data_IF_277403552419
#
_entry.id   IF_277403552419
#
_cell.length_a   1.000
_cell.length_b   1.000
_cell.length_c   1.000
_cell.angle_alpha   90.00
_cell.angle_beta   90.00
_cell.angle_gamma   90.00
#
_symmetry.space_group_name_H-M   'P 1'
#
loop_
_entity.id
_entity.type
_entity.pdbx_description
1 polymer ?
#
# COMPACT_ATOMS: atom_id res chain seq x y z
N UNK A 1 -16.26 -11.16 -0.78
CA UNK A 1 -16.33 -12.95 -0.85
C UNK A 1 -16.45 -13.14 0.62
N UNK A 2 -15.62 -12.77 1.74
CA UNK A 2 -16.06 -12.83 3.48
C UNK A 2 -16.21 -11.65 3.83
N UNK A 3 -16.27 -10.53 2.90
CA UNK A 3 -17.29 -9.72 3.48
C UNK A 3 -18.02 -8.88 2.58
N UNK A 4 -19.05 -9.18 2.18
CA UNK A 4 -19.93 -8.82 0.76
C UNK A 4 -20.51 -7.21 1.32
N UNK A 5 -21.14 -7.39 1.77
CA UNK A 5 -21.26 -5.63 2.40
C UNK A 5 -20.68 -4.33 2.29
N UNK A 6 -19.66 -5.39 3.37
CA UNK A 6 -18.63 -3.98 3.16
C UNK A 6 -18.21 -3.62 2.08
N UNK A 7 -17.84 -4.86 1.28
CA UNK A 7 -17.29 -4.58 -0.51
C UNK A 7 -18.10 -3.69 -1.21
N UNK A 8 -19.22 -3.86 -1.01
CA UNK A 8 -20.17 -3.31 -1.94
C UNK A 8 -20.79 -1.47 -1.18
N UNK A 9 -20.48 -1.30 -0.36
CA UNK A 9 -20.30 0.56 0.35
C UNK A 9 -18.74 0.44 -0.09
N UNK A 10 -17.84 0.09 0.43
CA UNK A 10 -16.45 0.33 -0.24
C UNK A 10 -16.64 0.88 -2.25
N UNK A 11 -16.98 -0.04 -2.52
CA UNK A 11 -17.11 0.45 -3.91
C UNK A 11 -18.10 1.26 -4.53
N UNK A 12 -19.18 1.66 -3.69
CA UNK A 12 -20.37 2.75 -4.16
C UNK A 12 -19.69 3.80 -3.71
N UNK A 13 -18.75 3.59 -2.53
CA UNK A 13 -18.76 5.33 -1.65
C UNK A 13 -17.25 5.61 -2.03
N UNK A 14 -16.46 4.76 -2.33
CA UNK A 14 -15.11 5.00 -2.86
C UNK A 14 -14.90 5.00 -4.33
N UNK A 15 -16.33 4.85 -5.40
CA UNK A 15 -16.33 4.53 -6.92
C UNK A 15 -15.07 5.50 -7.64
N UNK A 16 -15.20 6.93 -7.39
CA UNK A 16 -14.42 7.52 -8.49
C UNK A 16 -12.88 7.93 -8.11
N UNK A 17 -12.58 7.62 -6.89
CA UNK A 17 -10.70 6.94 -6.61
C UNK A 17 -10.67 5.55 -7.15
N UNK A 18 -11.63 4.76 -6.71
CA UNK A 18 -11.35 3.28 -7.19
C UNK A 18 -11.61 3.30 -8.77
N UNK A 19 -12.45 3.73 -9.39
CA UNK A 19 -12.14 4.15 -11.01
C UNK A 19 -10.93 4.75 -11.15
N UNK A 20 -10.84 5.84 -10.65
CA UNK A 20 -8.96 6.66 -11.47
C UNK A 20 -7.85 5.19 -10.71
N UNK A 21 -8.00 5.00 -10.02
CA UNK A 21 -6.82 3.37 -9.51
C UNK A 21 -7.61 2.27 -10.79
N UNK A 22 -8.37 2.28 -10.95
CA UNK A 22 -8.71 1.16 -12.19
C UNK A 22 -7.82 1.57 -13.46
N UNK A 23 -7.83 2.76 -13.90
CA UNK A 23 -7.71 3.62 -14.79
C UNK A 23 -5.63 3.50 -14.92
N UNK A 24 -5.77 4.19 -13.78
CA UNK A 24 -4.16 4.23 -13.43
C UNK A 24 -3.48 2.55 -13.80
N UNK A 25 -3.88 1.73 -13.15
CA UNK A 25 -3.47 0.55 -13.86
C UNK A 25 -3.25 -0.11 -15.20
N UNK A 26 -4.41 -0.10 -15.90
CA UNK A 26 -4.71 -0.03 -17.22
C UNK A 26 -3.17 0.85 -18.16
N UNK A 27 -3.60 2.13 -17.64
CA UNK A 27 -2.71 3.26 -18.66
C UNK A 27 -1.03 2.38 -17.78
N UNK A 28 -0.61 1.75 -16.48
CA UNK A 28 0.57 1.27 -16.33
C UNK A 28 0.78 0.03 -17.06
N UNK A 29 0.39 -0.61 -17.59
CA UNK A 29 0.21 -2.03 -18.58
C UNK A 29 0.33 -2.11 -19.78
N UNK A 30 -0.39 -0.77 -20.24
CA UNK A 30 -0.26 -0.61 -22.03
C UNK A 30 0.86 0.39 -22.07
N UNK A 31 1.12 1.31 -20.83
CA UNK A 31 2.28 1.97 -21.20
C UNK A 31 3.77 0.96 -21.70
N UNK A 32 3.61 -0.56 -20.29
CA UNK A 32 4.68 -1.05 -20.82
C UNK A 32 5.00 -2.03 -21.51
N UNK A 33 3.81 -2.54 -22.21
CA UNK A 33 3.55 -3.02 -24.20
C UNK A 33 3.65 -1.89 -25.01
N UNK A 34 3.47 -1.16 -25.00
CA UNK A 34 3.61 -0.52 -25.69
C UNK A 34 4.49 0.48 -26.10
N UNK A 35 5.40 0.84 -25.33
CA UNK A 35 6.66 1.92 -24.95
C UNK A 35 7.51 1.32 -26.22
N UNK A 36 8.22 0.04 -26.41
CA UNK A 36 8.88 -0.80 -27.41
C UNK A 36 8.17 -1.15 -28.31
N UNK A 37 7.23 -0.44 -28.85
CA UNK A 37 6.59 -0.86 -30.58
C UNK A 37 7.14 0.14 -31.55
N UNK A 38 7.24 1.14 -30.99
CA UNK A 38 8.09 2.27 -31.58
C UNK A 38 9.35 2.85 -31.67
N UNK A 39 9.96 3.01 -32.54
CA UNK A 39 11.87 3.36 -31.70
C UNK A 39 11.72 5.24 -32.02
N UNK A 40 10.89 5.39 -32.01
CA UNK A 40 10.97 7.24 -31.86
C UNK A 40 10.84 7.80 -30.35
N UNK A 41 11.68 8.34 -30.16
CA UNK A 41 12.27 9.38 -28.72
C UNK A 41 10.96 9.62 -28.48
N UNK A 42 10.03 10.49 -29.14
CA UNK A 42 8.46 11.28 -28.84
C UNK A 42 7.67 10.15 -27.99
N UNK A 43 7.76 8.79 -28.94
CA UNK A 43 6.81 7.77 -28.16
C UNK A 43 7.33 7.61 -26.63
N UNK A 44 8.72 6.67 -27.10
CA UNK A 44 9.14 6.33 -25.65
C UNK A 44 8.60 7.17 -24.42
N UNK A 45 9.16 8.60 -24.68
CA UNK A 45 8.78 9.79 -23.80
C UNK A 45 6.87 9.81 -23.49
N UNK A 46 6.57 9.67 -24.25
CA UNK A 46 4.99 9.33 -24.51
C UNK A 46 4.73 8.17 -23.19
N UNK A 47 5.06 7.24 -23.71
CA UNK A 47 4.62 5.77 -22.59
C UNK A 47 5.22 5.92 -21.16
N UNK A 48 6.75 6.57 -21.36
CA UNK A 48 7.23 6.89 -19.97
C UNK A 48 6.30 7.71 -19.09
N UNK A 49 6.17 8.76 -19.96
CA UNK A 49 4.98 9.74 -18.82
C UNK A 49 3.62 8.97 -17.90
N UNK A 50 3.00 7.97 -19.32
CA UNK A 50 2.11 7.41 -18.88
C UNK A 50 2.01 6.49 -17.80
N UNK A 51 3.44 5.26 -17.94
CA UNK A 51 4.19 4.90 -16.99
C UNK A 51 4.49 5.30 -15.22
N UNK A 52 4.71 6.71 -16.03
CA UNK A 52 4.61 7.82 -14.51
C UNK A 52 3.62 7.76 -13.83
N UNK A 53 2.72 8.09 -14.65
CA UNK A 53 1.43 8.60 -14.03
C UNK A 53 0.95 7.43 -13.78
N UNK A 54 0.96 6.21 -14.70
CA UNK A 54 0.20 4.96 -13.61
C UNK A 54 0.90 4.03 -12.75
N UNK A 55 1.71 4.66 -12.14
CA UNK A 55 2.68 4.23 -10.89
C UNK A 55 2.74 4.97 -9.89
N UNK A 56 2.52 6.55 -10.01
CA UNK A 56 2.04 7.74 -8.82
C UNK A 56 0.75 7.44 -8.44
N UNK A 57 -0.02 7.81 -9.08
CA UNK A 57 -1.57 7.77 -8.67
C UNK A 57 -1.98 6.67 -7.55
N UNK A 58 -2.01 5.53 -8.14
CA UNK A 58 -2.34 3.96 -7.12
C UNK A 58 -1.77 4.45 -5.72
N UNK A 59 -0.44 4.91 -5.25
CA UNK A 59 0.11 4.82 -3.56
C UNK A 59 -1.00 5.75 -3.16
N UNK A 60 -1.47 7.34 -4.16
CA UNK A 60 -1.73 8.31 -3.61
C UNK A 60 -3.22 7.76 -3.40
N UNK A 61 -3.62 7.11 -4.02
CA UNK A 61 -5.43 6.80 -3.82
C UNK A 61 -5.80 6.25 -3.14
N UNK A 62 -4.57 5.12 -3.01
CA UNK A 62 -4.75 3.97 -2.07
C UNK A 62 -4.35 4.74 -0.49
N UNK A 63 -3.76 5.27 -0.29
CA UNK A 63 -3.09 6.10 0.86
C UNK A 63 -4.37 7.13 1.44
N UNK A 64 -5.29 7.70 0.45
CA UNK A 64 -6.15 8.61 0.78
C UNK A 64 -7.32 7.57 1.10
N UNK A 65 -7.18 6.96 0.70
CA UNK A 65 -8.63 5.93 1.24
C UNK A 65 -8.58 5.17 2.54
N UNK A 66 -7.04 4.90 2.56
CA UNK A 66 -7.20 4.22 3.98
C UNK A 66 -7.36 5.06 5.01
N UNK A 67 -6.45 5.83 5.01
CA UNK A 67 -6.34 7.16 5.49
C UNK A 67 -8.04 7.91 5.91
N UNK A 68 -8.57 8.02 4.90
CA UNK A 68 -10.30 8.39 5.14
C UNK A 68 -10.54 7.11 6.31
N UNK A 69 -10.45 5.97 5.19
CA UNK A 69 -11.71 4.57 6.63
C UNK A 69 -11.05 4.88 8.28
N UNK A 70 -9.71 5.10 8.42
CA UNK A 70 -9.31 5.38 9.47
C UNK A 70 -9.60 6.55 10.37
N UNK A 71 -10.29 7.30 9.59
CA UNK A 71 -10.72 8.68 10.18
C UNK A 71 -12.39 8.51 10.19
N UNK A 72 -12.85 7.49 9.81
CA UNK A 72 -14.13 7.60 9.45
C UNK A 72 -14.94 7.98 8.11
N UNK A 73 -15.32 7.24 7.34
CA UNK A 73 -16.37 7.80 6.16
C UNK A 73 -17.43 8.08 6.58
N UNK A 74 -18.23 9.65 5.29
CA UNK A 74 -19.49 9.89 5.93
C UNK A 74 -20.33 8.84 5.32
N UNK A 75 -21.00 7.73 5.98
CA UNK A 75 -21.88 6.46 5.11
C UNK A 75 -23.31 7.02 6.04
N UNK A 76 -23.98 6.76 5.81
CA UNK A 76 -25.38 6.36 6.39
C UNK A 76 -25.82 4.79 6.41
N UNK A 77 -27.19 4.84 6.81
CA UNK A 77 -27.78 3.51 7.17
C UNK A 77 -27.78 2.49 5.97
N UNK A 78 -27.99 3.13 4.82
CA UNK A 78 -27.79 2.49 3.57
C UNK A 78 -26.88 2.66 2.76
N UNK A 79 -25.29 3.12 3.22
CA UNK A 79 -23.92 2.71 2.80
C UNK A 79 -23.81 3.89 1.88
N UNK A 80 -24.56 5.05 1.97
CA UNK A 80 -24.68 5.95 0.67
C UNK A 80 -23.74 6.81 1.22
N UNK A 81 -22.61 7.19 0.86
CA UNK A 81 -21.52 8.46 0.78
C UNK A 81 -22.14 9.65 0.82
N UNK A 82 -22.11 10.46 1.89
CA UNK A 82 -22.60 11.87 1.99
C UNK A 82 -21.27 13.10 1.70
N UNK A 83 -20.60 12.40 0.66
CA UNK A 83 -19.00 13.36 0.35
C UNK A 83 -18.82 13.35 -1.21
N UNK A 84 -17.67 13.72 -1.97
CA UNK A 84 -17.17 13.64 -3.07
C UNK A 84 -16.07 13.32 -2.75
N UNK A 85 -15.42 12.81 -3.94
CA UNK A 85 -13.78 12.93 -4.53
C UNK A 85 -12.60 13.90 -3.66
N UNK A 86 -13.33 15.23 -3.83
CA UNK A 86 -12.42 16.79 -2.67
C UNK A 86 -12.67 16.26 -1.64
N UNK A 87 -14.43 16.02 -1.19
CA UNK A 87 -13.69 15.82 0.76
C UNK A 87 -13.28 14.51 1.41
N UNK A 88 -12.77 13.96 0.26
CA UNK A 88 -12.32 12.52 0.56
C UNK A 88 -10.60 13.34 0.44
N UNK A 89 -10.22 13.95 -0.49
CA UNK A 89 -8.86 14.95 -0.17
C UNK A 89 -9.02 16.10 0.71
N UNK A 90 -9.12 15.30 2.00
CA UNK A 90 -8.82 16.48 3.12
C UNK A 90 -7.18 15.99 3.46
N UNK A 91 -7.13 17.01 4.42
CA UNK A 91 -5.66 16.86 5.28
C UNK A 91 -5.03 15.47 5.15
N UNK A 92 -5.76 14.86 5.99
CA UNK A 92 -5.68 13.67 6.63
C UNK A 92 -5.28 12.44 5.47
N UNK A 93 -6.38 13.04 4.17
CA UNK A 93 -6.45 12.43 3.46
C UNK A 93 -4.91 12.20 2.43
N UNK A 94 -4.66 13.53 2.35
CA UNK A 94 -3.43 13.73 1.48
C UNK A 94 -2.32 13.79 2.31
N UNK A 95 -2.07 13.43 3.96
CA UNK A 95 -0.96 12.84 4.51
C UNK A 95 -0.74 11.50 4.28
N UNK A 96 -2.14 11.05 4.68
CA UNK A 96 -1.93 9.23 3.90
C UNK A 96 -1.98 8.80 2.36
N UNK A 97 -2.14 9.92 1.61
CA UNK A 97 -1.53 9.58 -0.06
C UNK A 97 -0.20 9.51 -0.25
N UNK A 98 0.03 10.96 0.58
CA UNK A 98 2.07 11.25 0.63
C UNK A 98 2.53 10.10 1.34
N UNK A 99 2.13 9.78 2.24
CA UNK A 99 2.98 8.55 3.05
C UNK A 99 3.08 7.12 2.52
N UNK A 100 1.97 6.55 1.32
CA UNK A 100 2.36 5.22 0.99
C UNK A 100 2.77 6.11 -0.23
N UNK A 101 2.66 7.09 -0.93
CA UNK A 101 3.88 7.06 -2.24
C UNK A 101 5.25 7.11 -1.83
N UNK A 102 5.74 7.90 -0.86
CA UNK A 102 6.90 8.04 -0.30
C UNK A 102 7.79 6.53 0.18
N UNK A 103 6.80 5.96 0.87
CA UNK A 103 7.09 4.48 1.54
C UNK A 103 7.34 3.53 0.22
N UNK A 104 6.28 3.24 -0.78
CA UNK A 104 6.34 2.72 -1.64
C UNK A 104 7.28 3.28 -2.80
N UNK A 105 7.95 4.29 -2.69
CA UNK A 105 9.02 4.93 -3.63
C UNK A 105 10.29 4.39 -2.96
N UNK A 106 10.16 4.39 -1.67
CA UNK A 106 11.28 3.67 -0.79
C UNK A 106 11.75 2.59 -0.95
N UNK A 107 10.69 2.14 -0.99
CA UNK A 107 10.37 0.31 -1.48
C UNK A 107 11.27 -0.10 -2.59
N UNK A 108 10.31 0.91 -3.58
CA UNK A 108 11.16 0.48 -5.35
C UNK A 108 12.21 0.63 -5.48
N UNK A 109 13.12 1.79 -5.16
CA UNK A 109 14.02 2.51 -4.86
C UNK A 109 14.84 1.37 -4.56
N UNK A 110 15.00 0.58 -3.04
CA UNK A 110 15.49 -0.27 -2.42
C UNK A 110 15.66 -1.67 -3.47
N UNK A 111 14.70 -1.58 -4.38
CA UNK A 111 14.69 -3.33 -5.04
C UNK A 111 15.49 -3.03 -6.23
N UNK A 112 15.57 -1.61 -6.84
CA UNK A 112 16.29 -1.39 -7.43
C UNK A 112 18.13 -1.26 -7.69
N UNK A 113 18.25 -1.01 -6.52
CA UNK A 113 19.41 -0.98 -6.11
C UNK A 113 19.92 -2.46 -5.90
N UNK A 114 18.83 -3.09 -5.26
CA UNK A 114 19.46 -4.38 -5.25
C UNK A 114 19.80 -5.73 -6.13
N UNK A 115 18.69 -5.00 -7.73
CA UNK A 115 18.63 -5.71 -8.67
C UNK A 115 19.74 -4.99 -9.38
N UNK A 116 20.26 -4.17 -9.79
CA UNK A 116 20.88 -3.48 -10.38
C UNK A 116 22.40 -3.32 -9.90
N UNK A 117 23.25 -3.22 -10.80
CA UNK A 117 24.89 -3.22 -9.93
C UNK A 117 25.60 -1.50 -10.54
N UNK A 118 26.72 -1.47 -10.21
CA UNK A 118 27.51 -0.09 -9.94
C UNK A 118 26.72 1.07 -9.93
N UNK A 119 27.15 2.17 -10.99
CA UNK A 119 26.33 3.66 -10.90
C UNK A 119 25.22 3.74 -10.67
N UNK A 120 24.16 2.58 -11.54
CA UNK A 120 22.68 2.48 -11.10
C UNK A 120 22.18 1.92 -9.68
N UNK A 121 23.14 1.26 -9.03
CA UNK A 121 22.46 0.73 -8.15
C UNK A 121 23.00 2.12 -6.55
N UNK A 122 24.45 2.64 -6.86
CA UNK A 122 24.49 3.72 -6.02
C UNK A 122 23.40 4.95 -5.71
N UNK A 123 23.23 4.89 -7.08
CA UNK A 123 21.99 6.19 -7.75
C UNK A 123 20.70 6.02 -6.78
N UNK A 124 20.32 5.01 -6.91
CA UNK A 124 19.26 4.02 -6.72
C UNK A 124 19.33 3.77 -4.98
N UNK A 125 20.57 3.31 -4.47
CA UNK A 125 20.26 3.51 -3.00
C UNK A 125 20.49 4.93 -1.95
N UNK A 126 20.82 6.04 -3.14
CA UNK A 126 21.16 7.49 -2.38
C UNK A 126 19.81 7.87 -2.40
N UNK A 127 19.31 8.03 -3.75
CA UNK A 127 17.53 8.31 -3.26
C UNK A 127 16.38 7.47 -2.25
N UNK A 128 16.66 6.25 -2.31
CA UNK A 128 16.39 5.44 -1.11
C UNK A 128 16.41 6.11 0.31
N UNK A 129 17.79 6.65 0.53
CA UNK A 129 18.03 7.20 1.47
C UNK A 129 17.22 8.35 1.83
N UNK A 130 17.17 9.36 0.53
CA UNK A 130 16.42 10.91 0.84
C UNK A 130 14.86 10.51 0.94
N UNK A 131 14.19 9.77 0.00
CA UNK A 131 12.86 9.19 0.42
C UNK A 131 12.86 8.95 1.28
N UNK A 132 13.56 8.22 2.38
CA UNK A 132 13.11 7.51 3.84
C UNK A 132 13.39 8.80 5.02
N UNK A 133 14.18 9.36 4.48
CA UNK A 133 13.77 10.61 5.05
C UNK A 133 12.98 11.51 4.93
N UNK A 134 12.39 11.08 4.05
CA UNK A 134 10.64 11.81 3.80
C UNK A 134 10.02 11.19 4.40
N UNK A 135 9.55 9.82 4.11
CA UNK A 135 8.78 9.06 4.74
C UNK A 135 8.66 9.15 6.00
N UNK A 136 9.98 9.47 7.04
CA UNK A 136 10.15 9.36 7.88
C UNK A 136 8.93 10.33 9.18
N UNK A 137 9.11 11.61 8.39
CA UNK A 137 8.75 12.71 8.64
C UNK A 137 7.41 12.59 8.53
N UNK A 138 6.73 11.69 7.22
CA UNK A 138 5.32 11.95 7.01
C UNK A 138 4.97 10.53 8.09
N UNK A 139 5.57 9.77 8.51
CA UNK A 139 5.40 8.20 9.47
C UNK A 139 4.56 9.17 10.56
N UNK A 140 5.47 9.43 10.92
CA UNK A 140 5.90 10.71 12.76
C UNK A 140 4.50 11.78 12.73
N UNK A 141 4.32 12.55 11.65
CA UNK A 141 2.96 13.56 11.25
C UNK A 141 1.56 12.36 11.03
N UNK A 142 1.77 11.21 10.37
CA UNK A 142 0.64 10.54 10.30
C UNK A 142 0.14 9.95 11.63
N UNK A 143 1.18 9.11 12.44
CA UNK A 143 0.66 8.59 13.65
C UNK A 143 0.24 9.94 14.99
N UNK A 144 0.98 10.91 15.25
CA UNK A 144 0.41 12.58 15.35
C UNK A 144 -0.78 12.49 15.49
N UNK A 145 -0.90 12.24 13.73
CA UNK A 145 -2.54 13.15 13.10
C UNK A 145 -3.50 11.81 13.55
N UNK A 146 -3.23 11.09 13.24
CA UNK A 146 -4.02 9.54 13.59
C UNK A 146 -4.83 9.75 14.91
N UNK A 147 -3.50 10.18 16.37
CA UNK A 147 -3.86 10.39 17.18
C UNK A 147 -4.83 10.75 17.92
N UNK A 148 -4.55 11.87 17.11
CA UNK A 148 -5.78 13.52 17.09
C UNK A 148 -6.84 12.93 16.64
N UNK A 149 -6.64 13.03 15.02
CA UNK A 149 -8.12 12.74 14.81
C UNK A 149 -8.80 11.64 14.33
N UNK A 150 -8.47 10.16 14.67
CA UNK A 150 -8.80 9.18 15.27
C UNK A 150 -9.26 8.44 16.30
N UNK A 151 -10.04 7.25 16.46
CA UNK A 151 -9.99 6.93 17.52
C UNK A 151 -9.43 5.66 17.45
N UNK A 152 -8.62 5.24 16.67
CA UNK A 152 -8.03 3.73 16.49
C UNK A 152 -6.97 3.58 17.86
N UNK A 153 -6.53 4.55 18.43
CA UNK A 153 -5.71 4.63 19.72
C UNK A 153 -6.57 3.66 20.53
N UNK A 154 -8.11 3.79 20.55
CA UNK A 154 -8.41 3.27 21.80
C UNK A 154 -8.40 1.79 22.06
N UNK A 155 -8.17 1.07 20.94
CA UNK A 155 -8.05 -0.26 21.02
C UNK A 155 -6.85 -1.01 21.26
N UNK A 156 -5.54 0.14 21.46
CA UNK A 156 -4.43 -0.37 21.93
C UNK A 156 -4.43 0.38 23.48
N UNK A 157 -5.06 1.05 24.09
CA UNK A 157 -5.13 0.85 25.24
C UNK A 157 -5.91 -0.26 26.13
N UNK A 158 -7.19 -0.64 25.24
CA UNK A 158 -7.60 -1.47 25.73
C UNK A 158 -6.86 -3.25 25.51
N UNK A 159 -5.91 -3.63 24.91
CA UNK A 159 -5.11 -4.44 24.38
C UNK A 159 -4.13 -4.05 24.19
N UNK A 160 -3.08 -4.07 25.12
CA UNK A 160 -1.60 -3.36 24.73
C UNK A 160 -0.86 -3.99 23.98
N UNK A 161 -0.85 -5.17 24.29
CA UNK A 161 0.09 -6.39 23.47
C UNK A 161 -0.23 -6.33 22.18
N UNK A 162 -0.97 -5.56 21.52
CA UNK A 162 -1.31 -4.80 19.94
C UNK A 162 -0.22 -3.51 19.74
N UNK A 163 0.40 -2.85 21.02
CA UNK A 163 1.51 -2.55 20.78
C UNK A 163 2.38 -2.91 19.96
N UNK A 164 2.29 -4.27 20.15
CA UNK A 164 3.61 -5.10 19.45
C UNK A 164 3.51 -4.28 18.25
N UNK A 165 2.61 -4.24 17.36
CA UNK A 165 2.59 -3.77 15.59
C UNK A 165 3.28 -2.53 15.73
N UNK A 166 3.11 -1.33 16.29
CA UNK A 166 3.95 -0.13 15.93
C UNK A 166 4.99 -0.26 16.61
N UNK A 167 5.60 -1.04 17.77
CA UNK A 167 7.06 -1.36 18.07
C UNK A 167 7.88 -1.75 16.92
N UNK A 168 7.40 -2.81 16.43
CA UNK A 168 7.50 -3.66 15.08
C UNK A 168 8.18 -2.76 13.74
N UNK A 169 7.46 -1.50 13.70
CA UNK A 169 7.31 -0.95 12.58
C UNK A 169 8.49 0.63 12.70
N UNK A 170 8.47 0.57 14.04
CA UNK A 170 9.90 1.44 14.37
C UNK A 170 11.23 0.82 13.93
N UNK A 171 10.94 -0.32 14.78
CA UNK A 171 12.32 -1.62 14.80
C UNK A 171 13.39 -1.59 13.21
N UNK A 172 11.99 -2.23 12.42
CA UNK A 172 12.07 -2.87 10.79
C UNK A 172 12.25 -0.99 10.27
N UNK A 173 11.59 -0.42 10.28
CA UNK A 173 11.90 1.13 10.02
C UNK A 173 13.20 2.09 10.18
N UNK A 174 14.16 1.43 11.17
CA UNK A 174 15.04 1.79 12.19
C UNK A 174 15.94 0.92 11.01
N UNK A 175 15.81 -0.37 10.79
CA UNK A 175 16.76 -1.31 10.18
C UNK A 175 17.19 -1.12 9.00
N UNK A 176 15.93 -0.36 7.95
CA UNK A 176 16.45 0.21 6.80
C UNK A 176 17.91 0.50 6.46
N UNK A 177 17.63 2.32 7.14
CA UNK A 177 19.45 3.08 6.43
C UNK A 177 20.16 1.88 7.12
N UNK A 178 20.00 1.35 7.93
CA UNK A 178 21.65 0.07 8.74
C UNK A 178 21.64 -0.45 7.65
N UNK A 179 21.25 -1.38 6.97
CA UNK A 179 21.30 -2.15 5.92
C UNK A 179 21.68 -1.64 4.51
N UNK A 180 21.41 0.05 4.06
CA UNK A 180 21.40 0.70 3.35
C UNK A 180 23.27 1.02 2.81
N UNK A 181 23.73 1.27 4.39
CA UNK A 181 24.89 2.03 4.87
C UNK A 181 25.73 0.68 4.74
N UNK A 182 25.03 -0.43 4.89
CA UNK A 182 26.17 -1.47 5.02
C UNK A 182 25.98 -2.32 3.52
N UNK A 183 25.23 -1.57 2.74
CA UNK A 183 25.53 -2.24 1.12
C UNK A 183 24.62 -3.45 0.84
N UNK A 184 23.70 -3.67 1.71
CA UNK A 184 23.40 -5.00 1.63
C UNK A 184 21.70 -4.75 1.29
N UNK A 185 21.71 -4.30 0.71
CA UNK A 185 20.35 -3.68 -0.19
C UNK A 185 18.95 -5.30 -0.08
N UNK A 186 19.79 -6.25 -0.07
CA UNK A 186 18.20 -7.63 0.20
C UNK A 186 18.03 -7.34 1.26
N UNK A 187 18.63 -6.93 2.42
CA UNK A 187 18.21 -6.92 3.97
C UNK A 187 17.48 -5.75 4.26
N UNK A 188 17.85 -4.11 3.37
CA UNK A 188 16.81 -2.96 3.54
C UNK A 188 15.75 -3.68 2.83
N UNK A 189 15.53 -4.09 1.77
CA UNK A 189 14.47 -4.04 1.28
C UNK A 189 13.49 -4.98 2.10
N UNK A 190 13.37 -6.02 2.43
CA UNK A 190 12.94 -6.85 3.53
C UNK A 190 12.70 -5.83 4.84
N UNK A 191 13.57 -5.11 5.01
CA UNK A 191 13.15 -4.84 6.06
C UNK A 191 12.09 -3.61 6.21
N UNK A 192 12.13 -3.02 4.75
CA UNK A 192 11.04 -2.29 4.43
C UNK A 192 9.87 -2.51 3.96
N UNK A 193 9.54 -3.82 3.78
CA UNK A 193 8.54 -4.74 3.25
C UNK A 193 8.00 -5.33 4.57
N UNK A 194 8.94 -5.10 5.39
CA UNK A 194 7.83 -5.89 6.88
C UNK A 194 7.66 -4.35 7.73
N UNK A 195 8.17 -3.05 7.68
CA UNK A 195 7.72 -2.05 7.57
C UNK A 195 6.23 -1.97 7.36
N UNK A 196 6.37 -1.97 5.45
CA UNK A 196 4.63 -2.00 5.20
C UNK A 196 3.64 -3.14 5.48
N UNK A 197 4.52 -4.14 6.29
CA UNK A 197 3.26 -4.97 6.59
C UNK A 197 2.86 -5.03 7.96
N UNK A 198 3.77 -4.63 8.40
CA UNK A 198 3.32 -4.44 10.36
C UNK A 198 2.53 -2.91 10.56
N UNK A 199 2.54 -1.73 9.41
CA UNK A 199 2.15 -0.52 9.23
C UNK A 199 0.56 -0.85 8.87
N UNK A 200 0.54 -1.76 8.00
CA UNK A 200 -1.15 -2.21 7.80
C UNK A 200 -1.41 -3.30 8.94
N UNK A 201 -0.80 -4.03 9.37
CA UNK A 201 -1.41 -4.78 10.56
C UNK A 201 -1.66 -3.71 11.75
N UNK A 202 -0.50 -2.46 12.45
CA UNK A 202 -1.43 -1.49 13.20
C UNK A 202 -2.41 -0.89 12.85
N UNK A 203 -2.70 -0.54 11.47
CA UNK A 203 -4.22 -0.03 10.88
C UNK A 203 -5.36 -0.62 10.94
N UNK A 204 -4.94 -1.64 10.63
CA UNK A 204 -6.24 -3.04 11.05
C UNK A 204 -6.57 -3.28 12.71
N UNK A 205 -5.22 -3.22 13.38
CA UNK A 205 -5.85 -3.32 14.96
C UNK A 205 -6.30 -2.55 15.76
N UNK A 206 -5.62 -1.09 15.06
CA UNK A 206 -6.65 -0.05 15.51
C UNK A 206 -8.12 0.11 14.80
N UNK A 207 -8.33 -0.35 13.51
CA UNK A 207 -9.79 -0.18 13.30
C UNK A 207 -10.47 -1.25 13.83
N UNK A 208 -10.18 -2.41 14.42
CA UNK A 208 -10.94 -3.86 14.70
C UNK A 208 -12.22 -3.49 16.01
N UNK A 209 -13.38 -3.52 16.01
CA UNK A 209 -13.70 -5.09 14.83
C UNK A 209 -14.26 -3.66 13.64
N UNK A 210 -13.96 -3.00 13.33
CA UNK A 210 -14.29 -1.84 12.12
C UNK A 210 -14.07 -2.17 11.01
N UNK A 211 -14.42 -2.32 9.83
CA UNK A 211 -14.08 -2.45 8.57
C UNK A 211 -13.86 -1.44 7.96
N UNK A 212 -15.44 -0.73 7.80
CA UNK A 212 -15.92 0.62 7.03
C UNK A 212 -16.66 1.61 8.62
N UNK A 213 -15.59 2.20 9.33
CA UNK A 213 -16.60 3.24 10.59
C UNK A 213 -17.27 4.52 9.54
N UNK A 214 -18.19 4.62 10.03
CA UNK A 214 -19.09 5.63 9.60
C UNK A 214 -18.75 6.63 10.72
N UNK A 215 -18.26 7.76 9.73
CA UNK A 215 -18.30 9.53 10.52
C UNK A 215 -19.52 10.04 10.46
N UNK A 216 -20.93 9.36 10.68
CA UNK A 216 -21.80 10.33 10.56
C UNK A 216 -23.04 9.20 12.39
N UNK A 217 -22.73 8.20 12.10
CA UNK A 217 -22.88 7.42 13.19
C UNK A 217 -22.67 6.07 13.51
N UNK A 218 -21.56 6.13 14.77
CA UNK A 218 -20.86 4.87 14.90
C UNK A 218 -22.40 3.69 14.03
N UNK A 219 -22.93 3.64 14.95
CA UNK A 219 -24.04 2.73 14.39
C UNK A 219 -24.38 2.25 12.89
N UNK A 220 -24.07 3.03 12.25
CA UNK A 220 -23.71 2.65 10.69
C UNK A 220 -22.63 2.06 10.12
N UNK A 221 -21.82 1.69 11.29
CA UNK A 221 -20.01 1.44 10.69
C UNK A 221 -20.12 -0.33 10.18
N UNK A 222 -19.65 -0.32 9.38
CA UNK A 222 -19.51 -1.72 9.06
C UNK A 222 -18.37 -2.62 9.55
N UNK A 223 -18.76 -3.61 10.45
CA UNK A 223 -18.14 -4.56 11.23
C UNK A 223 -17.67 -6.15 10.67
N UNK A 224 -16.84 -6.65 11.19
CA UNK A 224 -16.70 -8.21 10.95
C UNK A 224 -17.85 -8.82 11.29
N UNK A 225 -18.67 -8.24 12.17
CA UNK A 225 -19.61 -9.77 12.56
C UNK A 225 -20.87 -9.19 11.64
N UNK A 226 -21.45 -7.34 11.05
CA UNK A 226 -22.14 -7.16 10.51
C UNK A 226 -22.44 -7.20 8.77
N UNK A 227 -20.95 -7.51 8.57
CA UNK A 227 -21.00 -7.62 6.84
C UNK A 227 -19.87 -9.10 6.66
N UNK A 228 -19.84 -9.68 7.58
CA UNK A 228 -19.44 -11.26 7.03
C UNK A 228 -20.27 -11.79 6.28
N UNK A 229 -20.18 -12.86 5.45
CA UNK A 229 -20.83 -13.83 4.82
C UNK A 229 -21.38 -15.48 6.00
N UNK A 230 -22.03 -15.81 5.31
CA UNK A 230 -22.47 -17.47 6.43
C UNK A 230 -21.25 -17.60 6.64
N UNK A 231 -21.38 -18.96 8.08
CA UNK A 231 -20.36 -19.26 8.78
C UNK A 231 -19.86 -20.75 7.60
N UNK A 232 -20.86 -21.27 6.90
CA UNK A 232 -20.70 -22.25 5.55
C UNK A 232 -19.90 -21.35 4.61
N UNK A 233 -19.93 -20.29 4.03
CA UNK A 233 -19.19 -19.43 2.87
C UNK A 233 -17.62 -19.11 3.67
N UNK A 234 -17.52 -19.05 5.06
CA UNK A 234 -16.29 -18.47 5.22
C UNK A 234 -15.61 -20.04 5.32
N UNK A 235 -16.48 -21.38 5.68
CA UNK A 235 -15.45 -22.73 5.83
C UNK A 235 -15.00 -23.12 4.83
N UNK A 236 -15.73 -22.73 3.48
CA UNK A 236 -15.27 -23.16 2.13
C UNK A 236 -14.11 -21.95 1.66
N UNK A 237 -14.39 -20.91 1.85
CA UNK A 237 -13.31 -20.10 1.45
C UNK A 237 -11.79 -20.33 2.11
N UNK A 238 -12.08 -20.34 3.51
CA UNK A 238 -11.12 -21.13 4.15
C UNK A 238 -10.28 -22.15 3.83
N UNK A 239 -11.12 -22.88 3.25
CA UNK A 239 -10.16 -24.17 2.63
C UNK A 239 -9.97 -23.95 1.27
N UNK A 240 -10.23 -23.11 0.37
CA UNK A 240 -10.06 -22.62 -0.83
C UNK A 240 -8.82 -21.79 -0.61
N UNK A 241 -8.68 -20.63 0.46
CA UNK A 241 -7.40 -19.85 0.69
C UNK A 241 -6.32 -20.96 1.10
N UNK A 242 -6.30 -21.73 1.98
CA UNK A 242 -5.26 -22.46 2.85
C UNK A 242 -4.52 -23.89 1.93
N UNK A 243 -5.32 -24.02 0.72
CA UNK A 243 -4.50 -24.54 -0.16
C UNK A 243 -4.10 -24.09 -1.43
N UNK A 244 -4.55 -22.45 -2.02
CA UNK A 244 -4.29 -21.69 -2.99
C UNK A 244 -3.35 -20.70 -2.76
N UNK A 245 -3.17 -20.38 -1.56
CA UNK A 245 -2.35 -19.26 -1.55
C UNK A 245 -0.81 -20.21 -1.29
N UNK A 246 -0.11 -21.02 -0.64
CA UNK A 246 0.75 -21.65 -0.39
C UNK A 246 1.14 -22.48 -2.17
N UNK A 247 0.28 -22.37 -3.40
CA UNK A 247 0.57 -22.71 -4.32
C UNK A 247 0.94 -21.69 -4.90
N UNK A 248 0.16 -20.24 -4.79
CA UNK A 248 0.69 -19.35 -5.34
C UNK A 248 1.85 -18.73 -5.09
N UNK A 249 2.15 -19.36 -3.42
CA UNK A 249 3.45 -18.37 -2.86
C UNK A 249 4.33 -19.27 -3.41
N UNK A 250 4.47 -20.38 -3.82
CA UNK A 250 5.48 -21.39 -4.20
C UNK A 250 5.79 -21.28 -5.64
N UNK A 251 5.16 -21.12 -6.44
CA UNK A 251 5.11 -20.72 -7.96
C UNK A 251 5.76 -19.43 -7.87
N UNK A 252 5.12 -18.61 -7.14
CA UNK A 252 5.59 -16.50 -7.48
C UNK A 252 7.58 -16.91 -6.85
N UNK A 253 7.71 -18.07 -5.57
CA UNK A 253 8.97 -17.99 -5.23
C UNK A 253 9.80 -18.74 -6.13
N UNK A 254 9.30 -19.34 -7.22
CA UNK A 254 9.88 -20.35 -7.93
C UNK A 254 10.23 -19.15 -9.16
N UNK A 255 9.19 -18.76 -9.77
CA UNK A 255 9.77 -17.63 -10.66
C UNK A 255 10.51 -16.25 -10.45
N UNK A 256 10.76 -15.76 -8.78
CA UNK A 256 11.98 -14.84 -8.36
C UNK A 256 12.99 -15.65 -8.18
N UNK A 257 13.46 -16.97 -8.09
CA UNK A 257 14.76 -17.79 -8.24
C UNK A 257 14.96 -18.00 -9.57
N UNK A 258 14.15 -18.14 -10.99
CA UNK A 258 14.60 -18.22 -12.05
C UNK A 258 15.36 -16.94 -11.95
N UNK A 259 14.41 -15.68 -12.16
CA UNK A 259 14.93 -14.26 -12.58
C UNK A 259 15.59 -13.54 -11.73
N UNK A 260 16.25 -14.48 -10.63
CA UNK A 260 17.07 -14.15 -10.09
C UNK A 260 18.17 -12.63 -9.81
N UNK A 261 18.74 -13.20 -11.31
CA UNK A 261 19.97 -12.28 -12.10
C UNK A 261 19.89 -10.87 -11.82
N UNK A 262 20.81 -10.00 -12.03
CA UNK A 262 20.90 -8.81 -11.80
C UNK A 262 20.94 -8.60 -12.94
N UNK A 263 20.39 -7.08 -13.43
CA UNK A 263 20.64 -6.11 -14.65
C UNK A 263 21.52 -5.54 -14.69
N UNK A 264 22.40 -5.90 -15.59
CA UNK A 264 23.52 -5.11 -16.29
C UNK A 264 23.23 -4.82 -18.20
N UNK A 265 23.74 -3.31 -18.42
CA UNK A 265 23.74 -2.94 -19.45
C UNK A 265 24.06 -4.02 -20.88
N UNK A 266 24.99 -4.71 -20.52
CA UNK A 266 25.27 -5.55 -21.71
C UNK A 266 24.78 -6.45 -21.82
N UNK A 267 23.38 -7.13 -20.95
CA UNK A 267 22.33 -8.05 -21.08
C UNK A 267 21.11 -7.36 -21.84
N UNK A 268 21.03 -5.88 -21.72
CA UNK A 268 20.00 -5.63 -22.28
C UNK A 268 19.91 -5.13 -23.73
N UNK A 269 21.62 -4.99 -24.60
CA UNK A 269 21.73 -5.04 -25.67
C UNK A 269 21.95 -6.06 -26.47
N UNK A 270 21.62 -7.45 -26.16
CA UNK A 270 21.32 -8.39 -26.89
C UNK A 270 19.72 -8.97 -27.38
#
# INVERSE_FOLDING_TARGET
AAFPTAYAVMFSALYTPLLLLLFSLIIRGVAVEYRNKHESTAWQRFWDVFFFIGSFLPPILLGVAFANIFKGIPIDEKGILHTNLIGLLNFYGILGGLLFLFCFATHGALWIAFKTEDLLSERASNLAKKLWVISLILVVIFWVASFVITNIWQNYMKAPILLVFPLLVVVFYFLVPVFIHRKDYLKAWIMSALTIVFFTAWGMAGLFPNILPSSIDPAYSLTIVNSSSSPLTLKIMTIVAVIFVPIVLAYTFWAYKIFSYRITEERITY
#
